data_IF_146857373092
#
_entry.id   IF_146857373092
#
_cell.length_a   1.000
_cell.length_b   1.000
_cell.length_c   1.000
_cell.angle_alpha   90.00
_cell.angle_beta   90.00
_cell.angle_gamma   90.00
#
_symmetry.space_group_name_H-M   'P 1'
#
loop_
_entity.id
_entity.type
_entity.pdbx_description
1 polymer ?
#
# COMPACT_ATOMS: atom_id res chain seq x y z
N UNK A 1 5.70 -0.90 11.98
CA UNK A 1 5.22 -1.36 10.42
C UNK A 1 3.80 -0.80 10.82
N UNK A 2 2.55 -0.07 10.24
CA UNK A 2 1.51 0.38 10.07
C UNK A 2 0.62 0.06 8.73
N UNK A 3 -0.56 -0.90 8.90
CA UNK A 3 -1.33 -0.73 7.65
C UNK A 3 -1.89 0.61 7.18
N UNK A 4 -1.85 1.62 5.84
CA UNK A 4 -1.94 2.81 5.71
C UNK A 4 -3.46 1.94 4.69
N UNK A 5 -3.48 1.41 3.87
CA UNK A 5 -4.23 0.91 3.08
C UNK A 5 -4.29 -0.94 2.87
N UNK A 6 -5.46 -1.16 2.25
CA UNK A 6 -6.00 -2.47 1.98
C UNK A 6 -6.63 -2.93 0.92
N UNK A 7 -6.04 -3.30 -0.34
CA UNK A 7 -6.44 -3.28 -1.50
C UNK A 7 -6.13 -4.82 -2.43
N UNK A 8 -6.78 -5.42 -3.40
CA UNK A 8 -6.42 -6.03 -4.58
C UNK A 8 -6.09 -5.17 -5.83
N UNK A 9 -6.53 -3.82 -5.63
CA UNK A 9 -5.81 -3.24 -6.73
C UNK A 9 -4.71 -2.99 -7.12
N UNK A 10 -3.80 -3.98 -8.28
CA UNK A 10 -2.36 -3.72 -8.53
C UNK A 10 -1.76 -2.27 -8.70
N UNK A 11 -2.73 -1.73 -9.13
CA UNK A 11 -2.48 -0.38 -10.32
C UNK A 11 -2.14 0.71 -9.05
N UNK A 12 -3.42 1.20 -7.86
CA UNK A 12 -3.07 1.35 -6.44
C UNK A 12 -2.29 1.34 -5.98
N UNK A 13 -1.84 -0.05 -5.72
CA UNK A 13 -0.60 -0.52 -5.20
C UNK A 13 0.85 -0.24 -5.49
N UNK A 14 0.94 -0.25 -6.81
CA UNK A 14 2.33 0.47 -7.42
C UNK A 14 2.31 1.78 -7.50
N UNK A 15 1.07 2.94 -7.69
CA UNK A 15 0.98 4.19 -7.05
C UNK A 15 1.46 4.76 -5.94
N UNK A 16 0.73 3.91 -5.23
CA UNK A 16 1.25 4.04 -3.36
C UNK A 16 2.64 3.68 -3.10
N UNK A 17 3.50 2.88 -3.66
CA UNK A 17 4.85 2.44 -3.60
C UNK A 17 5.63 3.72 -4.14
N UNK A 18 5.29 4.02 -5.33
CA UNK A 18 5.71 4.97 -5.92
C UNK A 18 6.10 6.38 -5.51
N UNK A 19 4.83 6.54 -4.46
CA UNK A 19 4.59 7.82 -3.91
C UNK A 19 5.77 7.68 -2.51
N UNK A 20 5.33 6.60 -1.75
CA UNK A 20 6.43 6.24 -0.71
C UNK A 20 7.90 6.57 -1.39
N UNK A 21 8.34 5.61 -2.36
CA UNK A 21 10.06 6.06 -2.59
C UNK A 21 10.43 6.95 -2.90
N UNK A 22 9.05 7.91 -3.96
CA UNK A 22 9.67 9.35 -4.31
C UNK A 22 9.81 10.63 -2.79
N UNK A 23 9.29 9.62 -1.79
CA UNK A 23 9.26 10.80 -0.57
C UNK A 23 10.61 9.73 0.45
N UNK A 24 10.95 9.18 -0.14
CA UNK A 24 12.22 7.98 0.44
C UNK A 24 11.47 7.48 1.97
N UNK A 25 10.64 7.18 1.91
CA UNK A 25 9.52 6.36 3.25
C UNK A 25 9.73 5.08 2.63
N UNK A 26 10.20 3.88 3.75
CA UNK A 26 10.09 2.46 3.70
C UNK A 26 8.74 1.96 3.37
N UNK A 27 8.55 1.40 2.74
CA UNK A 27 6.72 0.32 2.58
C UNK A 27 7.42 -0.76 2.18
N UNK A 28 5.79 -1.67 2.50
CA UNK A 28 6.17 -3.36 2.71
C UNK A 28 4.43 -3.20 2.14
N UNK A 29 4.49 -4.54 1.26
CA UNK A 29 3.62 -4.90 0.58
C UNK A 29 3.17 -6.36 0.93
N UNK A 30 2.35 -6.84 1.90
CA UNK A 30 2.76 -8.15 2.64
C UNK A 30 1.24 -8.80 1.99
N UNK A 31 1.08 -9.66 1.95
CA UNK A 31 0.02 -10.78 1.22
C UNK A 31 0.09 -10.68 -0.38
N UNK A 32 1.57 -10.87 -0.85
CA UNK A 32 1.87 -11.44 -1.54
C UNK A 32 2.05 -12.41 -2.42
N UNK A 33 1.57 -13.17 -1.27
CA UNK A 33 1.56 -14.87 -1.58
C UNK A 33 0.28 -15.42 -2.78
N UNK A 34 0.72 -14.87 -3.79
CA UNK A 34 -0.01 -15.36 -4.89
C UNK A 34 1.05 -15.63 -6.12
N UNK A 35 1.55 -17.31 -5.93
CA UNK A 35 2.35 -17.91 -7.44
C UNK A 35 1.66 -17.21 -8.49
N UNK A 36 2.44 -16.60 -9.30
CA UNK A 36 2.30 -15.99 -11.06
C UNK A 36 2.17 -17.35 -12.18
N UNK A 37 2.16 -18.54 -11.13
CA UNK A 37 2.42 -19.71 -11.96
C UNK A 37 0.88 -20.63 -12.27
N UNK A 38 -0.10 -19.91 -11.18
CA UNK A 38 -1.48 -21.07 -10.52
C UNK A 38 -2.63 -19.87 -10.40
N UNK A 39 -2.89 -19.53 -11.62
CA UNK A 39 -4.10 -19.20 -12.13
C UNK A 39 -5.57 -19.05 -11.26
N UNK A 40 -5.38 -18.77 -9.66
CA UNK A 40 -6.37 -19.00 -8.89
C UNK A 40 -6.40 -16.76 -8.54
N UNK A 41 -7.42 -16.44 -9.23
CA UNK A 41 -7.73 -14.93 -9.03
C UNK A 41 -7.62 -14.58 -7.11
N UNK A 42 -7.01 -13.51 -6.70
CA UNK A 42 -6.91 -13.43 -5.43
C UNK A 42 -7.83 -12.95 -4.73
N UNK A 43 -8.28 -13.81 -3.65
CA UNK A 43 -9.34 -14.18 -2.63
C UNK A 43 -8.68 -13.12 -1.01
N UNK A 44 -7.62 -12.76 -1.21
CA UNK A 44 -6.55 -12.01 0.12
C UNK A 44 -6.47 -11.06 -0.40
N UNK A 45 -7.04 -9.70 0.15
CA UNK A 45 -6.39 -8.43 -0.46
C UNK A 45 -5.10 -7.90 0.50
N UNK A 46 -4.11 -7.41 -0.56
CA UNK A 46 -3.13 -6.87 -0.35
C UNK A 46 -3.32 -5.69 1.13
N UNK A 47 -2.01 -5.62 1.68
CA UNK A 47 -1.66 -4.81 3.11
C UNK A 47 -0.77 -3.95 2.18
N UNK A 48 -0.90 -2.95 2.20
CA UNK A 48 0.17 -1.99 2.09
C UNK A 48 0.66 -1.14 3.39
N UNK A 49 1.91 -1.60 4.25
CA UNK A 49 2.24 -0.76 5.37
C UNK A 49 3.30 -0.01 4.99
N UNK A 50 3.73 1.14 6.38
CA UNK A 50 4.46 1.84 6.16
C UNK A 50 5.31 1.82 7.78
N UNK A 51 6.56 2.38 7.56
CA UNK A 51 6.82 2.47 9.23
C UNK A 51 6.22 3.34 9.76
N UNK A 52 6.01 2.80 10.99
CA UNK A 52 5.42 3.53 11.75
C UNK A 52 5.88 4.98 12.64
N UNK A 53 6.33 5.04 12.76
CA UNK A 53 7.43 6.47 12.63
C UNK A 53 6.91 7.93 11.80
N UNK A 54 6.81 7.33 10.69
CA UNK A 54 6.52 8.04 9.22
C UNK A 54 4.68 7.96 8.54
N UNK A 55 4.38 7.18 9.52
CA UNK A 55 2.65 7.27 9.54
C UNK A 55 1.92 8.41 8.84
N UNK A 56 2.18 9.61 9.32
CA UNK A 56 1.26 10.56 9.83
C UNK A 56 2.13 11.43 8.15
N UNK A 57 3.21 11.38 8.04
CA UNK A 57 3.97 11.85 6.68
C UNK A 57 3.29 11.01 5.83
N UNK A 58 3.26 10.11 5.31
CA UNK A 58 2.88 9.11 4.63
C UNK A 58 1.19 9.31 4.21
N UNK A 59 0.03 9.09 5.30
CA UNK A 59 -1.51 9.44 5.36
C UNK A 59 -1.21 10.80 4.44
N UNK A 60 -0.29 12.21 4.77
CA UNK A 60 -0.18 13.36 4.39
C UNK A 60 -0.06 13.26 2.60
N UNK A 61 1.03 12.78 2.82
CA UNK A 61 1.03 12.10 0.96
C UNK A 61 0.18 11.52 0.41
N UNK A 62 -0.33 10.45 0.97
CA UNK A 62 -1.61 9.61 0.28
C UNK A 62 -2.75 10.61 0.24
N UNK A 63 -2.98 11.74 1.06
CA UNK A 63 -3.97 12.79 1.07
C UNK A 63 -3.63 13.97 -0.38
N UNK A 64 -2.43 14.39 -0.14
CA UNK A 64 -2.35 15.20 -0.97
C UNK A 64 -2.02 14.64 -2.49
N UNK A 65 -2.01 13.32 -3.00
CA UNK A 65 -2.17 12.59 -4.23
C UNK A 65 -3.57 12.17 -4.35
N UNK A 66 -4.56 12.28 -3.44
CA UNK A 66 -6.13 12.10 -3.95
C UNK A 66 -6.24 10.55 -3.30
N UNK A 67 -5.61 9.91 -3.13
CA UNK A 67 -5.77 8.69 -2.07
C UNK A 67 -6.83 8.51 -0.38
N UNK A 68 -6.68 9.60 0.02
CA UNK A 68 -7.40 10.10 1.21
C UNK A 68 -8.88 8.88 1.55
N UNK A 69 -9.49 8.58 0.36
CA UNK A 69 -10.53 7.78 0.77
C UNK A 69 -9.91 6.58 1.17
N UNK A 70 -9.18 6.20 0.56
CA UNK A 70 -8.18 4.12 0.70
C UNK A 70 -7.47 4.24 1.81
N UNK A 71 -7.13 5.22 2.57
CA UNK A 71 -6.75 4.80 4.27
C UNK A 71 -7.47 4.61 5.00
N UNK A 72 -7.42 3.28 5.48
CA UNK A 72 -7.51 2.82 6.78
C UNK A 72 -7.59 4.09 8.01
N UNK A 73 -8.72 3.70 8.94
CA UNK A 73 -8.85 4.48 10.27
C UNK A 73 -7.42 4.01 11.22
#
# INVERSE_FOLDING_TARGET
>A
MIELIRTNDAVLLSFAESLMKEAGIHCLIADQAMSILEGSLGMLPRRFLVESDREDEARQIFTDAGLAAELRP
#
